data_IF_093285163807
#
_entry.id   IF_093285163807
#
_cell.length_a   1.000
_cell.length_b   1.000
_cell.length_c   1.000
_cell.angle_alpha   90.00
_cell.angle_beta   90.00
_cell.angle_gamma   90.00
#
_symmetry.space_group_name_H-M   'P 1'
#
loop_
_entity.id
_entity.type
_entity.pdbx_description
1 polymer ?
2 non-polymer ?
3 water ?
#
# COMPACT_ATOMS: atom_id res chain seq x y z
N UNK A 12 3.35 7.04 -18.88
CA UNK A 12 3.80 5.69 -18.50
C UNK A 12 2.66 5.14 -17.59
N UNK A 13 2.47 3.85 -17.62
CA UNK A 13 1.41 3.17 -16.82
C UNK A 13 2.14 2.36 -15.79
N UNK A 14 1.49 2.15 -14.66
CA UNK A 14 2.10 1.19 -13.69
C UNK A 14 1.87 -0.21 -14.14
N UNK A 15 2.83 -1.11 -13.93
CA UNK A 15 2.71 -2.47 -14.39
C UNK A 15 3.16 -3.50 -13.40
N UNK A 16 2.63 -4.72 -13.49
CA UNK A 16 3.17 -5.79 -12.58
C UNK A 16 4.65 -6.05 -12.88
N UNK A 17 5.41 -6.38 -11.82
CA UNK A 17 6.84 -6.46 -11.75
C UNK A 17 7.57 -5.17 -11.63
N UNK A 18 6.89 -4.01 -11.74
CA UNK A 18 7.56 -2.73 -11.47
C UNK A 18 8.01 -2.66 -9.97
N UNK A 19 9.18 -2.10 -9.74
CA UNK A 19 9.70 -1.80 -8.36
C UNK A 19 9.27 -0.36 -8.06
N UNK A 20 8.51 -0.14 -6.98
CA UNK A 20 7.95 1.20 -6.75
C UNK A 20 8.21 1.64 -5.30
N UNK A 21 8.02 2.93 -5.03
CA UNK A 21 7.92 3.40 -3.67
C UNK A 21 6.51 4.00 -3.46
N UNK A 22 6.00 3.90 -2.24
CA UNK A 22 4.64 4.43 -1.97
C UNK A 22 4.84 5.69 -1.11
N UNK A 23 4.34 6.84 -1.57
CA UNK A 23 4.62 8.11 -0.86
C UNK A 23 3.29 8.79 -0.54
N UNK A 24 3.29 9.54 0.54
CA UNK A 24 2.10 10.31 0.94
C UNK A 24 2.58 11.74 1.32
N UNK A 25 1.67 12.68 1.32
CA UNK A 25 2.05 14.07 1.66
C UNK A 25 1.52 14.34 3.08
N UNK A 26 2.37 14.86 3.98
CA UNK A 26 1.97 15.05 5.38
C UNK A 26 2.16 16.52 5.72
N UNK A 27 1.12 17.16 6.21
CA UNK A 27 1.27 18.59 6.59
C UNK A 27 0.83 18.79 8.01
N UNK A 28 1.62 19.49 8.83
CA UNK A 28 1.10 19.83 10.18
C UNK A 28 1.79 21.14 10.57
N UNK A 29 1.04 22.02 11.23
CA UNK A 29 1.58 23.33 11.64
C UNK A 29 2.17 24.06 10.41
N UNK A 30 1.48 23.95 9.30
CA UNK A 30 1.97 24.49 7.99
C UNK A 30 3.33 23.94 7.45
N UNK A 31 3.88 22.84 7.97
CA UNK A 31 5.21 22.29 7.50
C UNK A 31 4.71 21.16 6.60
N UNK A 32 4.98 21.21 5.30
CA UNK A 32 4.58 20.06 4.44
C UNK A 32 5.77 19.17 4.20
N UNK A 33 5.55 17.86 4.12
CA UNK A 33 6.61 17.00 3.69
C UNK A 33 6.09 15.72 2.94
N UNK A 34 7.00 15.01 2.25
CA UNK A 34 6.60 13.78 1.52
C UNK A 34 7.19 12.65 2.32
N UNK A 35 6.41 11.60 2.61
CA UNK A 35 6.96 10.49 3.41
C UNK A 35 6.85 9.21 2.59
N UNK A 36 7.75 8.25 2.74
CA UNK A 36 7.66 6.97 1.99
C UNK A 36 7.41 5.83 2.94
N UNK A 37 6.66 4.81 2.48
CA UNK A 37 6.35 3.63 3.32
C UNK A 37 7.57 2.70 3.34
N UNK A 38 7.95 2.28 4.53
CA UNK A 38 9.11 1.43 4.69
C UNK A 38 8.90 0.31 5.69
N UNK A 39 9.77 -0.67 5.69
CA UNK A 39 9.68 -1.75 6.65
C UNK A 39 11.08 -2.35 6.79
N UNK A 40 11.36 -3.00 7.93
CA UNK A 40 12.74 -3.58 8.02
C UNK A 40 12.70 -5.07 7.66
N UNK A 41 13.80 -5.71 7.38
CA UNK A 41 13.59 -7.16 7.03
C UNK A 41 13.11 -8.06 8.22
N UNK A 42 13.61 -7.75 9.42
CA UNK A 42 13.38 -8.59 10.63
C UNK A 42 12.96 -7.79 11.87
N UNK A 43 12.64 -8.47 12.97
CA UNK A 43 12.32 -7.81 14.20
C UNK A 43 10.89 -7.38 14.14
N UNK A 44 10.67 -6.11 14.43
CA UNK A 44 9.29 -5.75 14.40
C UNK A 44 8.82 -5.68 12.93
N UNK A 45 7.67 -6.32 12.68
CA UNK A 45 7.06 -6.49 11.32
C UNK A 45 6.28 -5.26 10.87
N UNK A 46 6.13 -4.25 11.71
CA UNK A 46 5.21 -3.13 11.34
C UNK A 46 5.89 -2.18 10.36
N UNK A 47 5.12 -1.65 9.44
CA UNK A 47 5.65 -0.62 8.54
C UNK A 47 5.76 0.71 9.28
N UNK A 48 6.56 1.59 8.74
CA UNK A 48 6.70 2.97 9.31
C UNK A 48 6.98 3.88 8.15
N UNK A 49 7.15 5.16 8.44
CA UNK A 49 7.30 6.15 7.35
C UNK A 49 8.57 6.96 7.49
N UNK A 50 9.24 7.15 6.36
CA UNK A 50 10.49 7.91 6.34
C UNK A 50 10.27 9.27 5.65
N UNK A 51 10.87 10.38 6.15
CA UNK A 51 10.80 11.68 5.43
C UNK A 51 11.73 11.66 4.24
N UNK A 52 11.27 12.20 3.13
CA UNK A 52 12.20 12.24 1.99
C UNK A 52 12.82 13.62 1.95
N UNK A 53 14.00 13.67 1.32
CA UNK A 53 14.62 14.93 0.82
C UNK A 53 15.97 15.23 1.27
N UNK A 58 14.51 11.87 -2.05
CA UNK A 58 15.29 10.69 -1.60
C UNK A 58 15.12 10.41 -0.08
N UNK A 59 14.73 9.18 0.30
CA UNK A 59 14.59 9.00 1.73
C UNK A 59 15.98 8.72 2.28
N UNK A 60 16.19 8.86 3.60
CA UNK A 60 17.44 8.40 4.23
C UNK A 60 17.84 6.95 3.89
N UNK A 61 16.88 6.01 3.83
CA UNK A 61 17.20 4.61 3.50
C UNK A 61 16.23 4.06 2.41
N UNK A 62 16.59 4.24 1.13
CA UNK A 62 15.69 3.83 0.07
C UNK A 62 15.54 2.33 -0.06
N UNK A 63 16.55 1.51 0.29
CA UNK A 63 16.43 0.04 0.06
C UNK A 63 15.30 -0.65 0.83
N UNK A 64 14.83 -0.06 1.92
CA UNK A 64 13.80 -0.66 2.69
C UNK A 64 12.41 -0.06 2.37
N UNK A 65 12.38 0.88 1.42
CA UNK A 65 11.09 1.44 0.96
C UNK A 65 10.67 0.84 -0.34
N UNK A 66 11.48 -0.04 -0.99
CA UNK A 66 11.10 -0.54 -2.35
C UNK A 66 10.18 -1.72 -2.30
N UNK A 67 9.06 -1.67 -3.06
CA UNK A 67 8.10 -2.78 -3.18
C UNK A 67 7.96 -3.19 -4.62
N UNK A 68 7.58 -4.44 -4.85
CA UNK A 68 7.33 -4.86 -6.25
C UNK A 68 5.84 -5.12 -6.36
N UNK A 69 5.25 -4.64 -7.50
CA UNK A 69 3.88 -4.94 -7.75
C UNK A 69 3.84 -6.34 -8.26
N UNK A 70 3.62 -7.29 -7.39
CA UNK A 70 3.83 -8.71 -7.80
C UNK A 70 2.65 -9.27 -8.58
N UNK A 71 1.41 -8.88 -8.25
CA UNK A 71 0.15 -9.38 -8.95
C UNK A 71 -0.87 -8.25 -9.03
N UNK A 72 -1.69 -8.26 -10.06
CA UNK A 72 -2.84 -7.38 -10.15
C UNK A 72 -4.00 -8.23 -10.74
N UNK A 73 -5.01 -8.51 -9.96
CA UNK A 73 -6.16 -9.37 -10.36
C UNK A 73 -7.44 -8.64 -10.18
N UNK A 74 -8.49 -8.98 -10.99
CA UNK A 74 -9.79 -8.44 -10.65
C UNK A 74 -10.28 -8.98 -9.34
N UNK A 75 -11.13 -8.22 -8.64
CA UNK A 75 -11.66 -8.67 -7.37
C UNK A 75 -12.45 -10.00 -7.59
N UNK A 76 -13.21 -10.05 -8.70
CA UNK A 76 -13.94 -11.29 -8.96
C UNK A 76 -13.01 -12.45 -9.11
N UNK A 77 -11.89 -12.31 -9.82
CA UNK A 77 -10.94 -13.36 -10.01
C UNK A 77 -10.27 -13.83 -8.74
N UNK A 78 -9.79 -12.84 -7.97
CA UNK A 78 -9.21 -13.15 -6.68
C UNK A 78 -10.19 -13.91 -5.75
N UNK A 79 -11.43 -13.49 -5.62
CA UNK A 79 -12.38 -14.09 -4.71
C UNK A 79 -12.74 -15.53 -5.26
N UNK A 80 -12.76 -15.63 -6.57
CA UNK A 80 -12.99 -17.01 -7.17
C UNK A 80 -11.84 -17.95 -6.80
N UNK A 81 -10.60 -17.48 -6.96
CA UNK A 81 -9.40 -18.21 -6.54
C UNK A 81 -9.43 -18.64 -5.08
N UNK A 82 -9.67 -17.66 -4.21
CA UNK A 82 -9.70 -17.99 -2.83
C UNK A 82 -10.86 -18.91 -2.50
N UNK A 83 -12.05 -18.68 -3.04
CA UNK A 83 -13.25 -19.56 -2.76
C UNK A 83 -12.93 -21.00 -3.14
N UNK A 84 -12.12 -21.15 -4.18
CA UNK A 84 -11.76 -22.50 -4.74
C UNK A 84 -10.81 -23.25 -3.88
N UNK A 85 -10.21 -22.61 -2.87
CA UNK A 85 -9.32 -23.31 -1.99
C UNK A 85 -10.01 -23.85 -0.80
N UNK A 86 -11.27 -23.47 -0.55
CA UNK A 86 -11.95 -23.75 0.76
C UNK A 86 -12.66 -25.13 0.66
N UNK A 87 -12.34 -25.99 1.60
CA UNK A 87 -12.92 -27.32 1.60
C UNK A 87 -13.46 -27.64 3.01
N UNK A 110 3.95 -8.70 -17.62
CA UNK A 110 4.09 -7.36 -17.04
C UNK A 110 2.81 -6.58 -17.44
N UNK A 111 1.71 -6.94 -16.76
CA UNK A 111 0.37 -6.40 -17.02
C UNK A 111 0.07 -4.97 -16.42
N UNK A 112 -0.61 -4.11 -17.17
CA UNK A 112 -0.96 -2.72 -16.68
C UNK A 112 -1.99 -2.83 -15.55
N UNK A 113 -1.74 -2.15 -14.41
CA UNK A 113 -2.69 -2.09 -13.31
C UNK A 113 -3.92 -1.31 -13.78
N UNK A 114 -5.08 -1.80 -13.40
CA UNK A 114 -6.34 -1.15 -13.72
C UNK A 114 -7.02 -0.78 -12.46
N UNK A 115 -7.65 0.41 -12.40
CA UNK A 115 -8.46 0.74 -11.24
C UNK A 115 -9.51 -0.23 -10.89
N UNK A 116 -9.58 -0.56 -9.60
CA UNK A 116 -10.51 -1.52 -9.10
C UNK A 116 -9.93 -2.91 -8.90
N UNK A 117 -8.79 -3.16 -9.43
CA UNK A 117 -8.09 -4.47 -9.31
C UNK A 117 -7.49 -4.57 -7.92
N UNK A 118 -7.25 -5.77 -7.48
CA UNK A 118 -6.55 -6.09 -6.17
C UNK A 118 -5.10 -6.32 -6.46
N UNK A 119 -4.20 -5.72 -5.64
CA UNK A 119 -2.79 -5.90 -5.95
C UNK A 119 -2.06 -6.50 -4.73
N UNK A 120 -0.98 -7.15 -5.04
CA UNK A 120 -0.09 -7.74 -4.03
C UNK A 120 1.21 -7.03 -4.09
N UNK A 121 1.68 -6.51 -2.92
CA UNK A 121 2.93 -5.73 -2.96
C UNK A 121 4.03 -6.43 -2.14
N UNK A 122 5.05 -6.91 -2.83
CA UNK A 122 6.15 -7.62 -2.12
C UNK A 122 7.27 -6.57 -1.76
N UNK A 123 7.68 -6.63 -0.49
CA UNK A 123 8.71 -5.77 -0.02
C UNK A 123 10.03 -6.34 -0.52
N UNK A 124 10.76 -5.59 -1.31
CA UNK A 124 11.90 -6.23 -1.95
C UNK A 124 12.86 -6.82 -0.93
N UNK A 125 13.26 -5.97 0.04
CA UNK A 125 14.40 -6.33 0.96
C UNK A 125 14.11 -7.62 1.67
N UNK A 126 12.87 -7.82 2.12
CA UNK A 126 12.56 -9.00 2.94
C UNK A 126 11.91 -10.15 2.29
N UNK A 127 11.28 -9.90 1.12
CA UNK A 127 10.48 -10.88 0.44
C UNK A 127 9.12 -11.13 1.04
N UNK A 128 8.74 -10.34 2.06
CA UNK A 128 7.42 -10.48 2.65
C UNK A 128 6.41 -9.53 1.98
N UNK A 129 5.14 -9.55 2.39
CA UNK A 129 4.10 -8.80 1.61
C UNK A 129 3.46 -7.78 2.49
N UNK A 130 3.14 -6.59 1.96
CA UNK A 130 2.36 -5.61 2.76
C UNK A 130 1.01 -6.14 3.15
N UNK A 131 0.60 -6.02 4.42
CA UNK A 131 -0.54 -6.74 4.95
C UNK A 131 -1.29 -5.97 6.04
N UNK A 132 -2.63 -6.06 6.03
CA UNK A 132 -3.40 -5.52 7.08
C UNK A 132 -3.46 -6.52 8.21
N UNK A 133 -2.98 -6.12 9.37
CA UNK A 133 -2.91 -7.04 10.52
C UNK A 133 -4.19 -7.03 11.31
N UNK A 134 -4.31 -7.94 12.27
CA UNK A 134 -5.53 -8.06 13.12
C UNK A 134 -5.50 -7.17 14.37
N UNK A 135 -4.29 -6.79 14.78
CA UNK A 135 -3.98 -6.02 15.97
C UNK A 135 -4.08 -4.49 15.75
N UNK A 136 -4.29 -3.74 16.86
CA UNK A 136 -4.72 -2.32 16.87
C UNK A 136 -3.63 -1.24 17.01
N UNK A 143 -9.45 2.44 16.65
CA UNK A 143 -10.36 1.90 15.63
C UNK A 143 -9.48 1.32 14.41
N UNK A 144 -8.21 1.77 14.29
CA UNK A 144 -7.38 1.44 13.08
C UNK A 144 -6.57 0.15 13.37
N UNK A 145 -6.32 -0.69 12.35
CA UNK A 145 -5.47 -1.88 12.49
C UNK A 145 -4.05 -1.50 12.10
N UNK A 146 -3.11 -2.30 12.59
CA UNK A 146 -1.69 -2.12 12.17
C UNK A 146 -1.48 -2.59 10.76
N UNK A 147 -0.45 -2.04 10.12
CA UNK A 147 -0.06 -2.47 8.75
C UNK A 147 1.43 -2.96 8.82
N UNK A 148 1.69 -4.13 8.26
CA UNK A 148 3.05 -4.70 8.44
C UNK A 148 3.29 -5.71 7.33
N UNK A 149 4.22 -6.61 7.56
CA UNK A 149 4.61 -7.55 6.55
C UNK A 149 4.31 -8.94 7.04
N UNK A 150 3.90 -9.79 6.11
CA UNK A 150 3.77 -11.22 6.34
C UNK A 150 4.16 -12.07 5.20
N UNK A 151 4.42 -13.37 5.50
CA UNK A 151 4.86 -14.30 4.40
C UNK A 151 3.73 -14.86 3.52
N UNK A 152 2.57 -15.17 4.09
CA UNK A 152 1.50 -16.02 3.44
C UNK A 152 0.61 -15.07 2.66
N UNK A 153 0.43 -15.31 1.36
CA UNK A 153 -0.55 -14.54 0.56
C UNK A 153 -1.88 -15.29 0.26
N UNK A 154 -2.11 -16.43 0.91
CA UNK A 154 -3.36 -17.19 0.61
C UNK A 154 -4.42 -16.69 1.58
N UNK A 155 -5.04 -15.56 1.26
CA UNK A 155 -6.01 -15.03 2.19
C UNK A 155 -6.15 -13.62 1.67
N UNK A 156 -7.07 -12.85 2.18
CA UNK A 156 -7.30 -11.49 1.66
C UNK A 156 -6.38 -10.44 2.35
N UNK A 157 -5.73 -10.82 3.43
CA UNK A 157 -4.99 -9.70 4.19
C UNK A 157 -3.86 -9.09 3.47
N UNK A 158 -3.24 -9.76 2.51
CA UNK A 158 -2.19 -9.14 1.73
C UNK A 158 -2.64 -8.52 0.40
N UNK A 159 -3.95 -8.36 0.24
CA UNK A 159 -4.44 -7.80 -1.02
C UNK A 159 -5.08 -6.43 -0.81
N UNK A 160 -4.81 -5.54 -1.73
CA UNK A 160 -5.30 -4.15 -1.64
C UNK A 160 -5.91 -3.74 -2.95
N UNK A 161 -7.13 -3.26 -2.90
CA UNK A 161 -7.75 -2.73 -4.15
C UNK A 161 -7.40 -1.28 -4.38
N UNK A 162 -7.20 -0.94 -5.62
CA UNK A 162 -6.72 0.40 -5.99
C UNK A 162 -7.88 1.23 -6.53
N UNK A 163 -7.96 2.46 -6.09
CA UNK A 163 -9.13 3.32 -6.46
C UNK A 163 -8.63 4.71 -6.71
N UNK A 164 -9.30 5.45 -7.63
CA UNK A 164 -8.77 6.73 -7.93
C UNK A 164 -9.07 7.70 -6.84
N UNK A 165 -8.35 8.82 -6.86
CA UNK A 165 -8.57 9.83 -5.84
C UNK A 165 -9.89 10.66 -6.03
N UNK A 166 -10.47 10.59 -7.22
CA UNK A 166 -11.49 11.57 -7.68
C UNK A 166 -12.81 11.02 -7.28
N UNK A 167 -13.90 11.66 -7.73
CA UNK A 167 -15.23 11.13 -7.49
C UNK A 167 -15.69 10.06 -8.54
N UNK A 168 -14.83 9.77 -9.51
CA UNK A 168 -15.08 8.76 -10.56
C UNK A 168 -14.48 7.47 -10.08
N UNK A 169 -15.16 6.34 -10.32
CA UNK A 169 -14.62 5.01 -9.95
C UNK A 169 -13.53 4.63 -10.97
N UNK A 170 -13.74 5.01 -12.27
CA UNK A 170 -12.77 4.75 -13.37
C UNK A 170 -12.42 3.29 -13.46
N UNK A 171 -13.40 2.48 -13.14
CA UNK A 171 -13.23 1.04 -13.06
C UNK A 171 -12.74 0.52 -14.35
N UNK A 172 -11.62 -0.16 -14.27
CA UNK A 172 -11.05 -0.78 -15.40
C UNK A 172 -10.14 0.11 -16.22
N UNK A 173 -10.02 1.42 -15.89
CA UNK A 173 -9.04 2.32 -16.53
C UNK A 173 -7.61 2.14 -16.09
N UNK A 174 -6.65 2.35 -17.00
CA UNK A 174 -5.29 2.19 -16.68
C UNK A 174 -4.76 3.14 -15.68
N UNK A 175 -3.95 2.63 -14.72
CA UNK A 175 -3.40 3.56 -13.69
C UNK A 175 -2.14 4.17 -14.28
N UNK A 176 -2.01 5.49 -14.20
CA UNK A 176 -0.89 6.15 -14.84
C UNK A 176 0.10 6.58 -13.74
N UNK A 177 1.38 6.49 -14.03
CA UNK A 177 2.33 7.13 -13.15
C UNK A 177 2.05 8.64 -13.11
N UNK A 178 1.94 9.17 -11.88
CA UNK A 178 1.44 10.53 -11.68
C UNK A 178 0.06 10.60 -10.99
N UNK A 179 -0.72 9.50 -11.09
CA UNK A 179 -2.05 9.45 -10.44
C UNK A 179 -1.85 9.26 -8.97
N UNK A 180 -2.73 9.85 -8.19
CA UNK A 180 -2.80 9.49 -6.75
C UNK A 180 -3.85 8.40 -6.53
N UNK A 181 -3.60 7.48 -5.58
CA UNK A 181 -4.43 6.26 -5.44
C UNK A 181 -4.94 6.17 -4.04
N UNK A 182 -6.11 5.58 -3.89
CA UNK A 182 -6.59 5.18 -2.57
C UNK A 182 -6.45 3.69 -2.49
N UNK A 183 -5.95 3.15 -1.35
CA UNK A 183 -5.71 1.67 -1.26
C UNK A 183 -6.57 1.13 -0.18
N UNK A 184 -7.39 0.09 -0.47
CA UNK A 184 -8.31 -0.41 0.51
C UNK A 184 -8.00 -1.88 0.76
N UNK A 185 -7.91 -2.23 2.02
CA UNK A 185 -7.62 -3.60 2.40
C UNK A 185 -8.76 -4.52 2.01
N UNK A 186 -8.45 -5.58 1.27
CA UNK A 186 -9.52 -6.57 0.92
C UNK A 186 -10.02 -7.38 2.17
N UNK A 187 -9.20 -7.57 3.17
CA UNK A 187 -9.64 -8.24 4.33
C UNK A 187 -10.56 -7.44 5.23
N UNK A 188 -10.18 -6.20 5.46
CA UNK A 188 -10.81 -5.39 6.54
C UNK A 188 -11.68 -4.29 6.04
N UNK A 189 -11.57 -3.95 4.75
CA UNK A 189 -12.25 -2.88 4.03
C UNK A 189 -11.77 -1.51 4.58
N UNK A 190 -10.70 -1.52 5.35
CA UNK A 190 -10.16 -0.20 5.81
C UNK A 190 -9.16 0.37 4.79
N UNK A 191 -8.82 1.66 4.93
CA UNK A 191 -7.92 2.32 3.95
C UNK A 191 -6.50 2.39 4.45
N UNK A 192 -5.50 2.23 3.58
CA UNK A 192 -4.14 2.47 3.99
C UNK A 192 -4.08 3.95 4.32
N UNK A 193 -3.62 4.30 5.52
CA UNK A 193 -3.93 5.62 6.02
C UNK A 193 -2.74 6.22 6.76
N UNK A 194 -2.55 7.54 6.57
CA UNK A 194 -1.54 8.34 7.35
C UNK A 194 -2.12 8.89 8.62
N UNK A 195 -1.48 8.64 9.74
CA UNK A 195 -1.94 9.04 11.05
C UNK A 195 -0.81 9.85 11.74
N UNK A 196 -1.18 10.84 12.54
CA UNK A 196 -0.16 11.51 13.40
C UNK A 196 -0.35 11.08 14.82
N UNK A 197 0.73 10.76 15.56
CA UNK A 197 0.66 10.33 16.95
C UNK A 197 0.84 11.53 17.82
N UNK A 198 1.73 11.36 18.80
CA UNK A 198 2.17 12.52 19.62
C UNK A 198 3.24 13.36 18.96
N UNK A 199 4.05 12.74 18.14
CA UNK A 199 5.15 13.51 17.60
C UNK A 199 5.61 13.04 16.25
N UNK A 200 5.05 11.92 15.72
CA UNK A 200 5.60 11.39 14.46
C UNK A 200 4.41 10.91 13.61
N UNK A 201 4.69 10.71 12.35
CA UNK A 201 3.67 10.19 11.42
C UNK A 201 3.76 8.73 11.34
N UNK A 202 2.57 8.07 11.21
CA UNK A 202 2.52 6.62 11.20
C UNK A 202 1.61 6.13 10.09
N UNK A 203 1.72 4.84 9.82
CA UNK A 203 0.75 4.27 8.78
C UNK A 203 -0.07 3.17 9.43
N UNK A 204 -1.39 3.18 9.13
CA UNK A 204 -2.30 2.19 9.72
C UNK A 204 -3.39 1.92 8.71
N UNK A 205 -4.32 1.03 9.07
CA UNK A 205 -5.46 0.76 8.22
C UNK A 205 -6.70 1.27 8.94
N UNK A 206 -7.27 2.35 8.40
CA UNK A 206 -8.26 3.12 9.20
C UNK A 206 -9.53 3.31 8.46
N UNK A 207 -10.49 3.92 9.16
CA UNK A 207 -11.74 4.23 8.49
C UNK A 207 -11.76 5.49 7.61
N UNK A 208 -10.67 6.29 7.56
CA UNK A 208 -10.55 7.36 6.66
C UNK A 208 -9.44 7.17 5.63
N UNK A 209 -9.62 7.83 4.50
CA UNK A 209 -8.75 7.61 3.35
C UNK A 209 -7.50 8.46 3.43
N UNK A 210 -6.44 8.05 2.68
CA UNK A 210 -5.21 8.84 2.39
C UNK A 210 -4.87 8.65 0.92
N UNK A 211 -4.37 9.68 0.26
CA UNK A 211 -3.92 9.55 -1.12
C UNK A 211 -2.44 9.13 -1.16
N UNK A 212 -2.12 8.08 -1.91
CA UNK A 212 -0.72 7.63 -2.04
C UNK A 212 -0.28 7.89 -3.47
N UNK A 213 0.99 8.13 -3.65
CA UNK A 213 1.61 8.28 -4.98
C UNK A 213 2.44 7.02 -5.11
N UNK A 214 2.26 6.23 -6.17
CA UNK A 214 3.04 4.98 -6.29
C UNK A 214 3.86 5.14 -7.55
N UNK A 215 5.19 5.23 -7.46
CA UNK A 215 6.01 5.48 -8.69
C UNK A 215 7.21 4.61 -8.71
N UNK A 216 7.63 4.22 -9.92
CA UNK A 216 8.74 3.35 -10.13
C UNK A 216 10.02 4.10 -9.74
N UNK A 217 10.99 3.37 -9.19
CA UNK A 217 12.12 3.95 -8.45
C UNK A 217 12.92 2.80 -7.88
X LIG B 1 4.46 9.17 18.54
X LIG B 1 5.19 10.14 19.40
X LIG B 1 4.02 9.80 17.35
X LIG B 1 5.14 7.87 18.30
X LIG B 1 3.22 8.77 19.28
#
# INVERSE_FOLDING_TARGET
MADAGEGEDEIQFLRTDDEVVLQCTATIHKEQQKLCLAAEGFGNRLCFLESTSNSKNVPPDLSICTFVLEQSLSVRALQEMLANTVEKSEGQVDVEKWKFMMKTAQGGGHRTLLYGHAILLRHSYSGMYLCCLSTSRSSTDKLAFDVGLQEDTTGEACWWTIHPASKQRSEGEKVRVGDDLILVSMSSERYLHLSYGNSSWHVDAAFQQTLWSVAPI
SO4 S O1 O2 O3 O4
#
